data_IF_715301160141
#
_entry.id   IF_715301160141
#
_cell.length_a   1.000
_cell.length_b   1.000
_cell.length_c   1.000
_cell.angle_alpha   90.00
_cell.angle_beta   90.00
_cell.angle_gamma   90.00
#
_symmetry.space_group_name_H-M   'P 1'
#
loop_
_entity.id
_entity.type
_entity.pdbx_description
1 polymer ?
#
# COMPACT_ATOMS: atom_id res chain seq x y z
N UNK A 1 7.87 5.42 17.18
CA UNK A 1 6.36 4.74 17.20
C UNK A 1 6.05 3.77 18.25
N UNK A 2 5.35 2.97 19.12
CA UNK A 2 5.44 1.41 19.05
C UNK A 2 4.24 1.13 18.20
N UNK A 3 4.44 0.40 18.11
CA UNK A 3 3.40 -0.98 17.19
C UNK A 3 2.00 -0.56 17.43
N UNK A 4 1.31 -0.54 16.34
CA UNK A 4 -0.30 -0.09 16.79
C UNK A 4 -1.08 -1.05 15.68
N UNK A 5 -0.56 -1.90 14.98
CA UNK A 5 -0.90 -3.16 14.04
C UNK A 5 -1.36 -4.16 15.01
N UNK A 6 -0.75 -4.44 16.36
CA UNK A 6 -1.20 -5.58 17.08
C UNK A 6 -0.73 -5.17 18.65
N UNK A 7 -1.04 -6.11 19.46
CA UNK A 7 -0.56 -5.77 20.59
C UNK A 7 1.00 -6.34 20.62
N UNK A 8 1.95 -5.95 20.92
CA UNK A 8 3.33 -5.66 21.22
C UNK A 8 3.41 -5.81 22.51
N UNK A 9 2.93 -6.34 23.84
CA UNK A 9 3.11 -6.34 25.07
C UNK A 9 4.06 -7.36 25.35
N UNK A 10 3.75 -8.16 25.07
CA UNK A 10 4.92 -9.03 25.75
C UNK A 10 6.28 -9.60 24.41
N UNK A 11 6.52 -8.49 23.58
CA UNK A 11 7.33 -8.37 23.13
C UNK A 11 8.63 -7.47 23.78
N UNK A 12 9.66 -8.21 23.19
CA UNK A 12 11.29 -7.68 23.79
C UNK A 12 11.02 -6.35 22.80
N UNK A 13 10.48 -5.90 21.52
CA UNK A 13 10.77 -4.96 20.27
C UNK A 13 9.39 -4.15 20.57
N UNK A 14 9.47 -3.16 20.33
CA UNK A 14 8.01 -2.16 20.32
C UNK A 14 7.82 -1.55 19.76
N UNK A 15 8.69 -1.32 18.75
CA UNK A 15 9.25 -0.27 17.65
C UNK A 15 8.86 -0.64 16.61
N UNK A 16 8.07 0.19 15.71
CA UNK A 16 8.13 -0.02 14.35
C UNK A 16 7.81 1.21 13.49
N UNK A 17 8.40 1.25 12.13
CA UNK A 17 8.14 2.20 11.08
C UNK A 17 6.88 1.71 10.42
N UNK A 18 5.60 1.87 11.06
CA UNK A 18 4.24 2.13 10.32
C UNK A 18 4.18 2.99 9.06
N UNK A 19 3.58 2.96 8.61
CA UNK A 19 2.22 3.90 7.73
C UNK A 19 1.46 4.55 7.98
N UNK A 20 1.53 5.27 8.51
CA UNK A 20 0.69 5.95 9.19
C UNK A 20 -0.62 6.77 8.30
N UNK A 21 -1.99 6.87 8.25
CA UNK A 21 -2.83 7.49 7.59
C UNK A 21 -2.89 6.52 6.26
N UNK A 22 -2.50 5.89 5.68
CA UNK A 22 -2.44 4.91 5.13
C UNK A 22 -4.07 5.13 4.34
N UNK A 23 -4.62 5.13 2.73
CA UNK A 23 -5.66 5.08 2.15
C UNK A 23 -5.46 4.40 0.66
N UNK A 24 -5.43 2.96 1.01
CA UNK A 24 -5.54 2.12 -0.54
C UNK A 24 -6.47 2.82 -1.88
N UNK A 25 -7.99 3.34 -0.90
CA UNK A 25 -9.27 3.57 -1.90
C UNK A 25 -8.90 4.56 -3.27
N UNK A 26 -7.91 5.46 -3.02
CA UNK A 26 -7.89 5.97 -4.63
C UNK A 26 -7.26 5.03 -5.80
N UNK A 27 -6.87 3.73 -5.12
CA UNK A 27 -5.76 2.87 -6.07
C UNK A 27 -6.78 1.77 -6.23
N UNK A 28 -7.22 1.09 -5.09
CA UNK A 28 -7.70 -0.37 -5.09
C UNK A 28 -9.48 -0.22 -4.15
N UNK A 29 -10.27 -0.49 -5.21
CA UNK A 29 -11.44 -0.70 -4.90
C UNK A 29 -11.82 -1.53 -3.64
N UNK A 30 -12.45 -1.30 -2.50
CA UNK A 30 -13.33 -1.82 -1.36
C UNK A 30 -12.70 -2.84 -1.28
N UNK A 31 -13.90 -3.67 -2.22
CA UNK A 31 -14.11 -5.37 -1.84
C UNK A 31 -12.70 -5.67 -2.78
N UNK A 32 -12.34 -5.41 -3.04
CA UNK A 32 -10.50 -6.06 -3.94
C UNK A 32 -9.78 -6.13 -2.79
N UNK A 33 -9.57 -4.70 -2.18
CA UNK A 33 -8.65 -4.64 -0.38
C UNK A 33 -8.88 -5.87 0.23
N UNK A 34 -9.89 -6.39 0.80
CA UNK A 34 -10.29 -7.63 1.74
C UNK A 34 -9.59 -8.99 1.33
N UNK A 35 -9.23 -8.81 -0.20
CA UNK A 35 -8.27 -10.30 -0.67
C UNK A 35 -6.74 -9.55 -0.68
N UNK A 36 -6.24 -8.87 -0.21
CA UNK A 36 -4.76 -8.37 -0.37
C UNK A 36 -4.25 -8.24 0.85
N UNK A 37 -3.40 -8.83 0.91
CA UNK A 37 -2.43 -8.62 2.45
C UNK A 37 -1.97 -6.73 1.91
N UNK A 38 -2.07 -6.19 3.56
CA UNK A 38 -0.86 -4.67 3.59
C UNK A 38 -0.11 -4.66 2.33
N UNK A 39 0.75 -5.48 2.47
CA UNK A 39 2.05 -5.25 1.61
C UNK A 39 1.70 -4.98 -0.11
N UNK A 40 0.87 -5.74 -0.56
CA UNK A 40 0.29 -5.83 -1.59
C UNK A 40 -0.49 -4.27 -1.68
N UNK A 41 -1.44 -3.53 -1.14
CA UNK A 41 -1.70 -2.15 -1.03
C UNK A 41 -0.83 -1.19 -1.35
N UNK A 42 0.15 -1.15 -0.78
CA UNK A 42 1.56 -0.51 -0.96
C UNK A 42 2.30 -0.46 -2.18
N UNK A 43 2.18 -1.61 -2.38
CA UNK A 43 2.71 -2.17 -3.93
C UNK A 43 2.23 -1.14 -4.94
N UNK A 44 0.84 -1.79 -4.75
CA UNK A 44 -0.18 -1.15 -5.87
C UNK A 44 0.04 0.56 -5.77
N UNK A 45 -0.61 0.93 -4.66
CA UNK A 45 -0.51 2.36 -4.07
C UNK A 45 0.89 3.11 -4.98
N UNK A 46 2.11 2.81 -4.06
CA UNK A 46 2.98 2.98 -4.44
C UNK A 46 3.55 3.18 -6.41
N UNK A 47 3.29 2.36 -6.83
CA UNK A 47 3.19 1.98 -8.25
C UNK A 47 2.33 3.25 -9.00
N UNK A 48 1.34 3.25 -8.52
CA UNK A 48 0.27 4.24 -9.09
C UNK A 48 0.84 5.36 -9.34
N UNK A 49 1.56 6.24 -8.02
CA UNK A 49 2.18 7.00 -7.16
C UNK A 49 3.30 7.10 -8.22
N UNK A 50 4.24 5.85 -8.64
CA UNK A 50 5.78 6.37 -9.30
C UNK A 50 5.13 6.71 -11.03
N UNK A 51 4.05 6.15 -11.27
CA UNK A 51 3.73 5.91 -13.26
C UNK A 51 3.49 7.44 -13.12
N UNK A 52 1.99 8.23 -12.41
CA UNK A 52 2.10 9.59 -12.31
C UNK A 52 3.50 9.98 -12.31
N UNK A 53 3.87 10.22 -11.84
CA UNK A 53 5.00 10.99 -11.24
C UNK A 53 5.99 10.95 -12.51
N UNK A 54 6.06 9.76 -12.65
CA UNK A 54 6.65 9.63 -14.34
C UNK A 54 6.38 10.42 -15.37
N UNK A 55 4.87 10.92 -15.44
CA UNK A 55 4.02 11.66 -16.37
C UNK A 55 3.59 10.50 -17.59
N UNK A 56 3.68 9.27 -17.01
CA UNK A 56 3.08 7.93 -18.14
C UNK A 56 1.78 7.42 -18.26
N UNK A 57 1.23 7.71 -18.92
CA UNK A 57 -0.02 7.69 -19.37
C UNK A 57 -0.51 6.03 -19.95
N UNK A 58 -0.91 4.79 -18.88
CA UNK A 58 -0.96 3.22 -19.50
C UNK A 58 -1.98 3.66 -20.48
N UNK A 59 -1.65 3.48 -21.95
CA UNK A 59 -2.73 3.53 -23.39
C UNK A 59 -2.14 1.66 -23.75
N UNK A 60 -2.74 1.60 -24.94
CA UNK A 60 -2.78 0.29 -25.62
C UNK A 60 -1.15 0.01 -26.30
N UNK A 61 -0.28 1.37 -25.81
CA UNK A 61 0.95 0.88 -26.32
C UNK A 61 2.01 0.20 -25.08
N UNK A 62 1.11 1.36 -24.02
CA UNK A 62 2.53 0.48 -22.50
C UNK A 62 1.41 -0.64 -21.86
N UNK A 63 0.13 -0.75 -22.29
CA UNK A 63 -0.92 -1.99 -21.70
C UNK A 63 0.26 -3.09 -21.39
N UNK A 64 -0.07 -4.24 -20.70
CA UNK A 64 0.45 -5.32 -20.73
C UNK A 64 -0.41 -6.62 -21.77
N UNK A 65 0.77 -6.89 -22.61
CA UNK A 65 -0.48 -8.27 -23.48
C UNK A 65 -1.16 -9.27 -22.85
#
# INVERSE_FOLDING_TARGET
DRITRFDATDFRSQMAGEVRDFDPAPVIPGPEQKKMDIFIHYALVATAEAVRDAGLEIDEELAPE
#
